data_IF_043647279970
#
_entry.id   IF_043647279970
#
_cell.length_a   1.000
_cell.length_b   1.000
_cell.length_c   1.000
_cell.angle_alpha   90.00
_cell.angle_beta   90.00
_cell.angle_gamma   90.00
#
_symmetry.space_group_name_H-M   'P 1'
#
loop_
_entity.id
_entity.type
_entity.pdbx_description
1 polymer ?
#
# COMPACT_ATOMS: atom_id res chain seq x y z
N UNK A 1 14.59 -13.30 8.66
CA UNK A 1 13.56 -12.45 7.47
C UNK A 1 13.68 -10.98 8.34
N UNK A 2 13.70 -9.82 7.52
CA UNK A 2 13.86 -8.91 7.44
C UNK A 2 12.55 -8.42 8.32
N UNK A 3 12.04 -6.96 9.09
CA UNK A 3 10.81 -6.60 8.98
C UNK A 3 10.01 -6.08 7.98
N UNK A 4 10.67 -5.73 7.18
CA UNK A 4 9.98 -5.56 5.77
C UNK A 4 9.33 -6.35 4.96
N UNK A 5 10.41 -7.45 4.48
CA UNK A 5 9.65 -8.82 4.59
C UNK A 5 8.54 -9.38 5.00
N UNK A 6 8.11 -8.97 6.30
CA UNK A 6 7.40 -9.80 7.42
C UNK A 6 6.13 -8.41 7.12
N UNK A 7 6.30 -7.29 6.76
CA UNK A 7 5.16 -6.58 6.49
C UNK A 7 4.56 -7.33 5.08
N UNK A 8 5.05 -7.47 3.85
CA UNK A 8 4.61 -8.00 2.78
C UNK A 8 3.62 -9.15 3.29
N UNK A 9 4.47 -10.05 4.08
CA UNK A 9 4.13 -11.08 4.09
C UNK A 9 2.53 -11.14 4.99
N UNK A 10 2.48 -10.46 6.06
CA UNK A 10 1.47 -10.21 6.87
C UNK A 10 0.17 -9.14 6.17
N UNK A 11 0.67 -8.48 5.28
CA UNK A 11 -0.05 -7.72 4.02
C UNK A 11 -0.98 -8.28 3.70
N UNK A 12 -0.40 -9.48 2.69
CA UNK A 12 -0.96 -10.97 1.93
C UNK A 12 -1.83 -11.31 2.74
N UNK A 13 -1.22 -11.98 4.18
CA UNK A 13 -2.02 -12.57 4.94
C UNK A 13 -3.45 -11.82 5.55
N UNK A 14 -3.33 -10.60 5.65
CA UNK A 14 -4.87 -10.14 6.14
C UNK A 14 -5.76 -9.34 4.83
N UNK A 15 -5.13 -9.70 3.99
CA UNK A 15 -5.50 -9.23 2.60
C UNK A 15 -5.54 -10.26 1.30
N UNK A 16 -6.57 -11.03 1.44
CA UNK A 16 -6.00 -12.18 0.55
C UNK A 16 -5.92 -11.82 -1.00
N UNK A 17 -6.65 -10.84 -1.65
CA UNK A 17 -7.02 -9.92 -2.96
C UNK A 17 -5.16 -9.32 -3.20
N UNK A 18 -4.59 -9.48 -2.52
CA UNK A 18 -2.60 -9.49 -2.72
C UNK A 18 -2.33 -10.61 -3.37
N UNK A 19 -2.93 -11.79 -3.30
CA UNK A 19 -2.21 -13.06 -3.23
C UNK A 19 -1.49 -13.47 -4.62
N UNK A 20 -2.57 -12.96 -5.79
CA UNK A 20 -2.02 -13.25 -7.19
C UNK A 20 -0.82 -12.21 -7.21
N UNK A 21 -1.04 -10.99 -6.84
CA UNK A 21 -0.12 -9.79 -6.79
C UNK A 21 1.47 -10.39 -6.84
N UNK A 22 1.59 -11.15 -5.35
CA UNK A 22 2.60 -11.56 -4.73
C UNK A 22 3.06 -12.92 -4.66
N UNK A 23 2.22 -13.71 -5.21
CA UNK A 23 2.84 -15.00 -6.31
C UNK A 23 3.37 -14.40 -7.59
N UNK A 24 2.92 -13.35 -8.41
CA UNK A 24 3.27 -13.14 -9.18
C UNK A 24 4.98 -12.25 -9.35
N UNK A 25 4.92 -11.35 -8.01
CA UNK A 25 6.40 -10.44 -7.90
C UNK A 25 7.47 -11.85 -7.53
N UNK A 26 6.90 -12.60 -6.45
CA UNK A 26 7.76 -13.86 -6.13
C UNK A 26 8.67 -14.84 -7.47
N UNK A 27 7.50 -14.47 -8.45
CA UNK A 27 7.48 -15.44 -9.40
C UNK A 27 8.98 -14.76 -10.45
N UNK A 28 8.62 -13.56 -10.35
CA UNK A 28 9.62 -12.55 -11.33
C UNK A 28 10.40 -12.31 -10.48
N UNK A 29 10.62 -12.00 -9.67
CA UNK A 29 11.56 -11.23 -8.93
C UNK A 29 12.64 -12.52 -8.00
N UNK A 30 12.66 -13.65 -8.01
CA UNK A 30 12.93 -15.08 -7.39
C UNK A 30 12.84 -14.31 -6.03
N UNK A 31 12.54 -13.68 -5.70
CA UNK A 31 12.63 -13.38 -3.83
C UNK A 31 11.63 -12.05 -3.80
N UNK A 32 11.35 -11.71 -2.59
CA UNK A 32 10.40 -10.64 -1.98
C UNK A 32 11.01 -9.21 -2.14
N UNK A 33 10.76 -8.03 -2.77
CA UNK A 33 11.18 -7.07 -2.68
C UNK A 33 10.84 -6.14 -2.59
N UNK A 34 9.99 -5.74 -0.82
CA UNK A 34 9.25 -4.81 -0.09
C UNK A 34 9.23 -3.73 -1.26
N UNK A 35 9.99 -3.17 -1.38
CA UNK A 35 10.06 -1.42 -2.34
C UNK A 35 9.09 -1.81 -3.21
N UNK A 36 9.49 -2.56 -3.80
CA UNK A 36 9.04 -2.97 -5.39
C UNK A 36 7.36 -3.34 -5.00
N UNK A 37 6.81 -4.50 -4.45
CA UNK A 37 6.03 -4.98 -4.90
C UNK A 37 4.91 -3.71 -3.55
N UNK A 38 5.93 -2.96 -2.83
CA UNK A 38 4.64 -1.85 -1.92
C UNK A 38 4.21 -0.13 -3.44
N UNK A 39 4.89 -0.75 -4.75
CA UNK A 39 4.48 -0.08 -5.69
C UNK A 39 3.42 -0.51 -6.20
N UNK A 40 3.15 -1.36 -6.54
CA UNK A 40 2.00 -2.57 -6.94
C UNK A 40 0.57 -2.20 -5.75
N UNK A 41 1.08 -2.51 -4.65
CA UNK A 41 -0.04 -2.20 -3.74
C UNK A 41 -0.40 -0.85 -3.30
N UNK A 42 0.52 0.15 -4.00
CA UNK A 42 -0.23 1.62 -3.97
C UNK A 42 -1.00 1.58 -5.13
N UNK A 43 -0.55 1.57 -6.33
CA UNK A 43 -1.28 1.71 -7.62
C UNK A 43 -2.74 0.69 -7.12
N UNK A 44 -2.98 -0.55 -6.70
CA UNK A 44 -4.27 -1.01 -6.27
C UNK A 44 -4.78 -0.64 -5.55
N UNK A 45 -4.65 -0.11 -4.58
CA UNK A 45 -5.02 1.09 -3.74
C UNK A 45 -5.87 1.90 -4.08
N UNK A 46 -5.12 2.86 -4.76
CA UNK A 46 -5.38 3.94 -5.75
C UNK A 46 -6.50 3.43 -6.20
N UNK A 47 -6.58 2.50 -7.35
CA UNK A 47 -7.73 1.73 -8.24
C UNK A 47 -8.58 1.54 -7.60
N UNK A 48 -8.67 0.34 -6.41
CA UNK A 48 -9.69 0.14 -5.20
C UNK A 48 -10.64 1.99 -4.92
N UNK A 49 -9.62 2.83 -4.27
CA UNK A 49 -9.93 3.93 -3.95
C UNK A 49 -10.98 4.67 -4.98
N UNK A 50 -10.50 4.57 -6.28
CA UNK A 50 -11.28 4.61 -7.62
C UNK A 50 -12.62 4.14 -7.73
N UNK A 51 -12.66 2.80 -7.50
CA UNK A 51 -13.81 2.06 -7.58
C UNK A 51 -13.43 1.40 -9.10
N UNK A 52 -12.31 1.61 -9.43
CA UNK A 52 -11.85 0.80 -10.66
C UNK A 52 -11.68 -0.92 -10.80
N UNK A 53 -11.59 -1.46 -9.53
CA UNK A 53 -11.84 -3.10 -9.11
C UNK A 53 -13.27 -2.78 -10.14
N UNK A 54 -13.26 -3.47 -11.44
CA UNK A 54 -14.41 -4.56 -11.75
C UNK A 54 -14.40 -4.31 -13.63
N UNK A 55 -13.52 -3.92 -14.55
CA UNK A 55 -13.83 -4.56 -15.76
C UNK A 55 -13.23 -5.59 -16.31
N UNK A 56 -12.85 -6.65 -15.32
CA UNK A 56 -12.27 -7.75 -16.09
C UNK A 56 -12.30 -9.23 -14.98
N UNK A 57 -12.73 -9.97 -14.62
CA UNK A 57 -12.74 -11.16 -14.07
C UNK A 57 -14.10 -11.18 -12.84
N UNK A 58 -15.03 -11.39 -12.98
CA UNK A 58 -16.25 -12.11 -12.39
C UNK A 58 -15.88 -13.60 -11.23
N UNK A 59 -14.82 -13.23 -10.28
CA UNK A 59 -14.62 -13.81 -9.15
C UNK A 59 -14.02 -13.55 -8.22
N UNK A 60 -12.74 -12.59 -8.40
CA UNK A 60 -12.17 -12.05 -7.52
C UNK A 60 -12.63 -11.11 -6.33
N UNK A 61 -12.78 -11.31 -5.29
CA UNK A 61 -12.99 -10.37 -3.64
C UNK A 61 -12.73 -9.00 -4.65
N UNK A 62 -13.20 -7.93 -4.73
CA UNK A 62 -12.48 -6.75 -5.13
C UNK A 62 -12.46 -6.21 -4.01
N UNK A 63 -10.62 -5.41 -4.05
CA UNK A 63 -9.95 -5.18 -2.91
C UNK A 63 -9.98 -4.48 -1.98
N UNK A 64 -10.51 -4.01 -0.97
CA UNK A 64 -10.93 -3.13 0.35
C UNK A 64 -9.72 -1.91 0.76
N UNK A 65 -9.28 -1.04 -0.49
CA UNK A 65 -8.49 0.05 -0.28
C UNK A 65 -8.63 0.67 1.46
N UNK A 66 -10.06 0.58 2.13
CA UNK A 66 -9.88 1.19 3.81
C UNK A 66 -8.68 0.18 4.79
N UNK A 67 -9.06 -1.47 3.93
CA UNK A 67 -8.49 -2.88 5.10
C UNK A 67 -7.05 -2.04 4.83
N UNK A 68 -6.51 -1.66 3.57
CA UNK A 68 -4.81 -1.63 2.98
C UNK A 68 -4.84 -0.05 4.25
N UNK A 69 -5.30 1.00 4.04
CA UNK A 69 -4.87 1.82 5.15
C UNK A 69 -4.44 1.70 6.57
N UNK A 70 -6.17 0.91 7.46
CA UNK A 70 -5.87 0.50 8.59
C UNK A 70 -4.77 -0.71 8.79
N UNK A 71 -4.50 -1.55 7.92
CA UNK A 71 -3.38 -2.30 8.24
C UNK A 71 -2.10 -1.36 8.41
N UNK A 72 -1.63 -0.24 7.33
CA UNK A 72 -0.44 0.41 6.80
C UNK A 72 -0.30 1.09 8.51
N UNK A 73 -1.66 2.20 8.65
CA UNK A 73 -1.78 2.69 9.95
C UNK A 73 -1.43 2.06 11.21
N UNK A 74 -1.47 0.63 11.35
CA UNK A 74 -1.66 -0.01 12.71
C UNK A 74 0.47 -0.30 12.38
N UNK A 75 1.00 -0.63 11.42
CA UNK A 75 1.98 -1.17 11.51
C UNK A 75 2.70 0.49 11.28
N UNK A 76 2.60 1.42 10.90
CA UNK A 76 3.27 2.25 11.26
C UNK A 76 3.21 3.27 12.62
N UNK A 77 2.29 2.96 13.45
CA UNK A 77 1.90 3.28 14.43
C UNK A 77 3.36 3.18 15.66
N UNK A 78 3.57 1.42 15.13
CA UNK A 78 4.74 0.48 15.98
C UNK A 78 5.81 1.38 15.97
N UNK A 79 6.28 2.25 14.86
CA UNK A 79 7.37 2.76 15.09
C UNK A 79 8.70 1.91 14.78
N UNK A 80 8.46 0.67 13.54
CA UNK A 80 9.54 0.55 13.05
C UNK A 80 10.19 0.94 12.06
N UNK A 81 11.89 1.22 12.04
CA UNK A 81 12.52 1.93 10.96
C UNK A 81 12.25 1.24 9.62
N UNK A 82 12.33 -0.23 9.68
CA UNK A 82 12.68 -0.48 8.06
C UNK A 82 10.85 -0.86 7.93
N UNK A 83 9.86 -0.54 8.89
CA UNK A 83 8.46 -0.55 7.75
C UNK A 83 8.15 0.98 7.95
N UNK A 84 8.94 1.70 8.74
CA UNK A 84 8.39 2.73 8.53
C UNK A 84 9.22 3.69 7.01
N UNK A 85 10.22 3.45 6.80
CA UNK A 85 11.00 3.48 5.54
C UNK A 85 10.24 2.96 4.57
N UNK A 86 9.95 1.54 3.97
CA UNK A 86 8.86 1.08 3.42
C UNK A 86 7.72 1.70 3.08
N UNK A 87 6.81 1.95 3.83
CA UNK A 87 5.29 2.80 4.17
C UNK A 87 5.50 4.48 3.45
N UNK A 88 7.11 5.05 3.88
CA UNK A 88 7.10 6.25 3.38
C UNK A 88 7.58 6.27 1.89
N UNK A 89 8.71 5.63 1.62
CA UNK A 89 9.33 5.60 0.35
C UNK A 89 8.46 4.75 -0.37
N UNK A 90 7.52 4.19 -0.14
CA UNK A 90 6.84 3.08 -1.57
C UNK A 90 5.82 3.14 -1.70
N UNK A 91 5.14 3.59 -0.30
CA UNK A 91 3.53 3.87 -0.67
C UNK A 91 2.78 5.45 -0.49
N UNK A 92 3.80 6.41 0.42
CA UNK A 92 3.20 7.68 1.05
C UNK A 92 3.62 8.48 -0.16
N UNK A 93 4.82 8.12 -0.16
CA UNK A 93 5.67 8.78 -1.47
C UNK A 93 5.18 8.95 -2.94
N UNK A 94 4.36 7.69 -2.99
CA UNK A 94 3.87 7.29 -4.23
C UNK A 94 2.20 7.70 -4.70
N UNK A 95 1.37 8.08 -3.54
CA UNK A 95 0.42 8.83 -3.68
C UNK A 95 0.13 9.71 -4.53
N UNK A 96 -1.40 10.14 -5.49
CA UNK A 96 -1.27 10.77 -6.15
C UNK A 96 -1.24 11.95 -5.80
N UNK A 97 -0.44 12.81 -7.18
CA UNK A 97 -0.42 14.58 -6.55
C UNK A 97 -1.42 15.18 -6.61
N UNK A 98 -1.92 16.30 -6.10
CA UNK A 98 -2.97 17.20 -6.43
C UNK A 98 -2.90 17.87 -7.54
N UNK A 99 -4.78 17.47 -8.05
CA UNK A 99 -5.32 17.27 -8.93
C UNK A 99 -4.99 16.53 -9.71
N UNK A 100 -4.66 14.98 -9.35
CA UNK A 100 -4.49 13.88 -10.10
C UNK A 100 -5.64 13.07 -9.79
N UNK A 101 -6.06 11.97 -10.31
CA UNK A 101 -7.30 11.40 -9.78
C UNK A 101 -6.96 10.22 -8.70
N UNK A 102 -7.40 10.55 -7.52
CA UNK A 102 -7.39 9.30 -6.30
C UNK A 102 -6.61 10.11 -5.05
N UNK A 103 -6.29 11.25 -5.83
CA UNK A 103 -5.48 12.37 -4.52
C UNK A 103 -6.39 12.57 -3.11
N UNK A 104 -7.40 12.47 -3.49
CA UNK A 104 -8.09 12.18 -2.35
C UNK A 104 -8.11 11.06 -1.38
N UNK A 105 -7.59 10.08 -1.62
CA UNK A 105 -7.16 9.22 -0.88
C UNK A 105 -5.88 9.52 0.64
N UNK A 106 -5.84 10.64 0.59
CA UNK A 106 -4.90 11.31 1.26
C UNK A 106 -5.64 11.75 2.43
N UNK A 107 -6.69 11.92 2.25
CA UNK A 107 -7.42 12.68 3.36
C UNK A 107 -8.29 11.82 4.16
N UNK A 108 -8.06 10.49 3.74
CA UNK A 108 -8.82 8.77 4.51
C UNK A 108 -7.76 8.21 5.29
N UNK A 109 -6.10 9.21 4.95
CA UNK A 109 -4.73 8.58 6.13
C UNK A 109 -5.05 8.61 7.80
N UNK A 110 -4.80 7.37 8.03
CA UNK A 110 -4.84 7.43 9.35
C UNK A 110 -3.76 8.67 9.83
N UNK A 111 -3.41 9.70 11.26
CA UNK A 111 -3.31 10.69 12.28
C UNK A 111 -1.47 10.73 12.05
N UNK A 112 -0.73 8.93 11.88
CA UNK A 112 0.34 8.39 11.96
C UNK A 112 0.67 8.47 10.38
N UNK A 113 0.04 8.12 9.69
CA UNK A 113 0.66 8.48 8.05
C UNK A 113 0.32 9.94 6.96
N UNK A 114 -0.58 9.99 8.21
CA UNK A 114 -0.86 11.42 8.12
C UNK A 114 0.35 12.95 8.27
N UNK A 115 0.58 12.00 9.33
CA UNK A 115 1.61 13.07 9.75
C UNK A 115 3.06 12.68 9.16
N UNK A 116 3.44 11.53 8.95
CA UNK A 116 4.51 11.19 7.67
C UNK A 116 4.52 10.84 6.18
N UNK A 117 3.25 11.50 6.00
CA UNK A 117 2.91 12.03 4.55
C UNK A 117 3.17 13.46 4.85
N UNK A 118 2.88 14.78 5.41
CA UNK A 118 3.21 15.84 5.88
C UNK A 118 4.90 16.52 5.55
N UNK A 119 5.45 15.19 6.17
CA UNK A 119 6.94 15.51 6.56
C UNK A 119 7.72 14.88 5.24
N UNK A 120 7.28 14.70 4.50
CA UNK A 120 7.95 14.36 2.82
C UNK A 120 7.27 14.65 2.04
N UNK A 121 6.06 15.83 1.83
CA UNK A 121 5.17 16.31 1.21
C UNK A 121 5.08 17.78 1.62
N UNK A 122 5.63 18.38 2.07
CA UNK A 122 5.29 20.07 2.72
C UNK A 122 4.47 20.69 1.58
N UNK A 123 3.02 20.78 1.53
CA UNK A 123 2.83 21.37 0.39
C UNK A 123 1.45 20.46 -0.42
N UNK A 124 1.73 18.67 -0.36
CA UNK A 124 0.33 18.37 -0.63
C UNK A 124 1.26 17.57 -2.34
#
# INVERSE_FOLDING_TARGET
MTPDIRLVRDLVAEIPAFEDLYATHVFNEDAVLPHVFFWDVTQETVRSYLGLDGDGDEGGDALDWRSVLRFLEERSSRGVPEIDEVVVTSFLAYLPFPGKPGHGIVRELGPVMAAKFAAIRPGG
#
